data_IF_927914153581
#
_entry.id   IF_927914153581
#
_cell.length_a   1.000
_cell.length_b   1.000
_cell.length_c   1.000
_cell.angle_alpha   90.00
_cell.angle_beta   90.00
_cell.angle_gamma   90.00
#
_symmetry.space_group_name_H-M   'P 1'
#
loop_
_entity.id
_entity.type
_entity.pdbx_description
1 polymer ?
#
# COMPACT_ATOMS: atom_id res chain seq x y z
N UNK A 1 0.87 20.73 18.81
CA UNK A 1 0.91 19.74 17.36
C UNK A 1 0.36 20.76 16.19
N UNK A 2 0.93 19.84 14.94
CA UNK A 2 0.50 20.57 13.69
C UNK A 2 -0.97 19.98 13.63
N UNK A 3 -1.94 20.88 12.67
CA UNK A 3 -3.35 19.99 12.63
C UNK A 3 -3.16 18.83 11.56
N UNK A 4 -4.44 18.14 12.08
CA UNK A 4 -4.22 16.67 10.84
C UNK A 4 -4.12 16.59 9.84
N UNK A 5 -5.17 17.66 9.03
CA UNK A 5 -4.84 17.62 7.40
C UNK A 5 -3.57 18.43 6.97
N UNK A 6 -2.55 18.45 7.99
CA UNK A 6 -0.96 19.32 7.47
C UNK A 6 0.08 17.72 8.03
N UNK A 7 -0.69 17.14 8.97
CA UNK A 7 -0.16 15.57 9.27
C UNK A 7 -0.29 14.79 8.16
N UNK A 8 -1.49 14.58 7.70
CA UNK A 8 -2.15 13.39 6.85
C UNK A 8 -1.01 13.90 5.56
N UNK A 9 -0.90 15.44 4.87
CA UNK A 9 0.07 15.59 3.64
C UNK A 9 1.02 15.17 4.01
N UNK A 10 1.60 15.19 4.69
CA UNK A 10 3.26 15.64 5.03
C UNK A 10 3.56 13.83 5.71
N UNK A 11 2.60 12.61 5.66
CA UNK A 11 2.88 11.50 6.00
C UNK A 11 2.26 10.85 4.31
N UNK A 12 1.28 11.12 3.78
CA UNK A 12 0.74 10.67 2.25
C UNK A 12 2.26 11.30 1.69
N UNK A 13 3.26 12.19 1.78
CA UNK A 13 4.05 12.78 0.96
C UNK A 13 5.28 11.95 1.03
N UNK A 14 5.39 11.24 2.62
CA UNK A 14 6.44 10.42 3.30
C UNK A 14 6.32 9.02 2.67
N UNK A 15 5.11 8.69 2.49
CA UNK A 15 4.55 7.54 1.90
C UNK A 15 5.38 7.34 0.21
N UNK A 16 4.84 8.26 -0.66
CA UNK A 16 5.45 8.55 -1.67
C UNK A 16 7.02 8.64 -2.12
N UNK A 17 7.57 9.02 -0.58
CA UNK A 17 9.06 8.93 -0.91
C UNK A 17 9.89 7.54 -0.45
N UNK A 18 8.83 6.97 0.33
CA UNK A 18 9.58 5.54 0.72
C UNK A 18 8.94 4.63 -0.45
N UNK A 19 7.58 5.10 -1.56
CA UNK A 19 7.55 4.07 -2.97
C UNK A 19 8.92 4.11 -3.63
N UNK A 20 9.80 4.90 -3.60
CA UNK A 20 10.60 4.91 -4.15
C UNK A 20 12.13 3.72 -4.45
N UNK A 21 11.78 2.98 -3.54
CA UNK A 21 12.33 2.19 -2.93
C UNK A 21 11.68 0.56 -3.62
N UNK A 22 10.74 0.74 -4.27
CA UNK A 22 9.77 -0.04 -4.53
C UNK A 22 10.81 -0.60 -5.65
N UNK A 23 11.24 -1.55 -6.60
CA UNK A 23 11.58 -2.29 -7.67
C UNK A 23 10.63 -2.52 -8.73
N UNK A 24 10.17 -2.62 -8.41
CA UNK A 24 8.22 -2.42 -9.37
C UNK A 24 8.12 -1.69 -10.80
N UNK A 25 7.95 -2.09 -11.70
CA UNK A 25 8.31 -1.25 -12.89
C UNK A 25 6.91 -0.70 -13.23
N UNK A 26 5.83 -1.53 -12.69
CA UNK A 26 4.17 -1.03 -13.20
C UNK A 26 3.65 -0.49 -12.12
N UNK A 27 3.32 -0.27 -10.84
CA UNK A 27 3.11 0.81 -10.06
C UNK A 27 4.48 0.98 -8.69
N UNK A 28 4.78 1.36 -8.21
CA UNK A 28 5.56 1.41 -7.00
C UNK A 28 4.51 2.36 -6.15
N UNK A 29 4.54 1.32 -4.57
CA UNK A 29 3.26 1.89 -3.80
C UNK A 29 4.11 1.82 -2.53
N UNK A 30 4.34 3.27 -1.43
CA UNK A 30 4.51 3.19 -0.51
C UNK A 30 3.54 3.06 1.04
N UNK A 31 3.68 3.02 2.15
CA UNK A 31 2.75 2.65 3.02
C UNK A 31 3.45 3.17 4.50
N UNK A 32 2.52 3.54 5.23
CA UNK A 32 3.34 4.45 6.48
C UNK A 32 1.93 3.79 7.60
N UNK A 33 2.19 2.96 8.83
CA UNK A 33 1.22 3.17 9.95
C UNK A 33 2.25 3.71 11.10
N UNK A 34 1.24 4.99 11.24
CA UNK A 34 1.32 5.90 12.32
C UNK A 34 0.29 5.65 13.70
N UNK A 35 1.03 5.74 14.78
CA UNK A 35 0.19 5.94 16.11
C UNK A 35 0.88 6.75 16.83
N UNK A 36 0.10 7.76 17.48
CA UNK A 36 0.42 8.70 18.19
C UNK A 36 1.65 9.73 18.13
N UNK A 37 1.15 10.13 16.86
CA UNK A 37 2.00 10.64 15.86
C UNK A 37 3.66 10.34 15.28
N UNK A 38 4.05 8.61 15.31
CA UNK A 38 4.95 7.90 15.52
C UNK A 38 4.94 6.95 14.42
N UNK A 39 5.28 6.87 13.85
CA UNK A 39 5.71 6.33 12.43
C UNK A 39 6.27 4.77 13.13
N UNK A 40 5.01 4.38 13.34
CA UNK A 40 5.85 2.78 14.05
C UNK A 40 5.62 1.26 12.70
N UNK A 41 5.33 1.94 11.67
CA UNK A 41 6.24 1.07 10.62
C UNK A 41 5.86 1.60 9.50
N UNK A 42 6.62 0.67 8.62
CA UNK A 42 6.48 1.16 6.90
C UNK A 42 6.76 -0.21 6.03
N UNK A 43 6.16 0.58 4.87
CA UNK A 43 6.02 -0.68 3.47
C UNK A 43 6.42 -0.33 2.53
N UNK A 44 6.93 -0.78 1.22
CA UNK A 44 7.22 -0.68 -0.05
C UNK A 44 6.39 -1.81 -0.78
N UNK A 45 5.65 -2.25 -1.97
CA UNK A 45 5.83 -3.22 -2.36
C UNK A 45 6.80 -3.76 -3.32
N UNK A 46 7.04 -4.89 -3.40
CA UNK A 46 8.33 -5.79 -4.07
C UNK A 46 8.37 -7.01 -3.09
N UNK A 47 9.40 -8.23 -4.26
CA UNK A 47 9.78 -9.09 -3.38
C UNK A 47 9.51 -9.76 -1.74
N UNK A 48 9.87 -10.96 -1.62
CA UNK A 48 10.01 -11.31 -0.14
C UNK A 48 11.57 -11.46 -0.17
N UNK A 49 11.92 -11.39 1.25
CA UNK A 49 13.46 -11.31 1.43
C UNK A 49 14.15 -12.37 1.16
N UNK A 50 15.07 -12.13 0.47
CA UNK A 50 15.90 -13.61 -0.60
C UNK A 50 15.86 -13.71 -1.55
N UNK A 51 14.59 -13.21 -2.66
CA UNK A 51 14.39 -12.95 -3.77
C UNK A 51 15.36 -12.42 -4.31
N UNK A 52 15.13 -12.51 -6.51
CA UNK A 52 15.46 -11.64 -7.06
C UNK A 52 15.46 -10.47 -6.74
N UNK A 53 14.55 -10.04 -6.39
CA UNK A 53 13.35 -8.78 -6.60
C UNK A 53 13.33 -8.38 -7.84
N UNK A 54 12.86 -9.17 -8.84
CA UNK A 54 12.50 -8.96 -10.18
C UNK A 54 10.75 -8.60 -9.96
N UNK A 55 9.80 -7.93 -9.58
CA UNK A 55 8.47 -8.02 -9.78
C UNK A 55 7.54 -8.08 -10.59
N UNK A 56 8.40 -8.58 -11.88
CA UNK A 56 7.16 -8.74 -12.87
C UNK A 56 7.69 -9.37 -14.27
N UNK A 57 6.92 -10.10 -14.88
CA UNK A 57 7.64 -11.17 -15.98
C UNK A 57 6.58 -10.65 -17.18
N UNK A 58 7.41 -10.78 -18.53
CA UNK A 58 6.41 -9.97 -19.56
C UNK A 58 6.20 -11.44 -19.96
N UNK A 59 4.69 -11.18 -20.55
CA UNK A 59 4.00 -12.21 -21.37
C UNK A 59 3.57 -11.33 -22.46
N UNK A 60 3.57 -12.20 -23.33
CA UNK A 60 2.99 -12.32 -24.79
C UNK A 60 1.77 -11.70 -24.76
N UNK A 61 1.44 -10.09 -25.23
CA UNK A 61 -0.11 -9.60 -25.38
C UNK A 61 -0.44 -9.73 -26.91
N UNK A 62 -1.14 -10.90 -26.79
CA UNK A 62 -1.63 -11.18 -28.04
C UNK A 62 -2.91 -9.61 -28.79
N UNK A 63 -2.32 -8.66 -29.07
CA UNK A 63 -3.12 -7.75 -30.14
C UNK A 63 -3.72 -7.65 -31.13
N UNK A 64 -5.18 -7.39 -31.80
CA UNK A 64 -5.10 -7.52 -33.00
C UNK A 64 -4.59 -5.93 -33.77
N UNK A 65 -3.97 -5.57 -33.14
CA UNK A 65 -3.43 -3.50 -33.51
C UNK A 65 -1.45 -3.70 -33.88
N UNK A 66 -1.18 -5.16 -32.89
CA UNK A 66 0.54 -5.19 -32.60
C UNK A 66 0.90 -6.35 -32.48
N UNK A 67 1.72 -7.02 -33.48
CA UNK A 67 2.10 -8.52 -33.41
C UNK A 67 3.17 -8.83 -32.19
N UNK A 68 3.35 -7.79 -31.90
CA UNK A 68 4.65 -7.97 -30.77
C UNK A 68 4.60 -6.89 -29.82
N UNK A 69 3.37 -6.82 -29.13
CA UNK A 69 3.20 -6.50 -27.93
C UNK A 69 4.18 -7.27 -26.66
N UNK A 70 4.40 -6.52 -25.58
CA UNK A 70 4.96 -7.42 -24.26
C UNK A 70 4.11 -6.83 -23.14
N UNK A 71 3.49 -7.43 -22.59
CA UNK A 71 2.77 -6.37 -21.67
C UNK A 71 3.35 -7.21 -19.67
N UNK A 72 3.61 -6.44 -19.00
CA UNK A 72 4.45 -6.51 -17.60
C UNK A 72 3.35 -7.11 -16.96
N UNK A 73 3.41 -8.38 -16.22
CA UNK A 73 2.43 -9.11 -15.53
C UNK A 73 3.13 -9.22 -13.90
N UNK A 74 2.53 -8.60 -12.96
CA UNK A 74 3.29 -8.63 -11.41
C UNK A 74 3.32 -10.23 -11.05
N UNK A 75 4.48 -10.45 -10.53
CA UNK A 75 4.54 -11.68 -10.14
C UNK A 75 3.89 -12.02 -9.44
N UNK A 76 3.23 -13.57 -8.72
CA UNK A 76 1.91 -13.47 -7.48
C UNK A 76 2.59 -13.53 -6.23
N UNK A 77 4.51 -13.47 -6.02
CA UNK A 77 4.97 -13.53 -4.95
C UNK A 77 5.51 -12.26 -4.51
N UNK A 78 5.11 -11.23 -5.05
CA UNK A 78 5.11 -9.74 -4.86
C UNK A 78 3.80 -9.70 -3.98
N UNK A 79 4.45 -8.92 -2.92
CA UNK A 79 4.15 -8.18 -1.45
C UNK A 79 3.53 -7.15 -1.80
N UNK A 80 2.22 -6.65 -1.18
CA UNK A 80 2.03 -5.23 -1.24
C UNK A 80 2.15 -4.11 -0.32
N UNK A 81 2.56 -3.14 -0.09
CA UNK A 81 2.98 -2.19 0.28
C UNK A 81 2.67 -2.34 2.56
N UNK A 82 0.84 -2.31 1.92
CA UNK A 82 0.37 -2.19 3.26
C UNK A 82 0.84 -3.79 4.19
N UNK A 83 0.58 -5.35 3.08
CA UNK A 83 1.21 -6.68 3.74
C UNK A 83 2.46 -6.26 4.44
N UNK A 84 3.36 -5.56 3.25
CA UNK A 84 4.69 -5.76 4.44
C UNK A 84 4.56 -4.52 5.54
N UNK A 85 4.01 -3.17 5.91
CA UNK A 85 4.13 -2.58 6.33
C UNK A 85 3.43 -3.59 8.14
N UNK A 86 2.77 -4.40 7.78
CA UNK A 86 1.46 -4.95 8.80
C UNK A 86 2.90 -6.02 9.10
N UNK A 87 3.41 -6.56 8.27
CA UNK A 87 4.50 -7.99 8.33
C UNK A 87 5.48 -7.35 9.40
N UNK A 88 5.66 -6.16 8.74
CA UNK A 88 6.77 -5.61 9.60
C UNK A 88 6.74 -5.07 11.00
N UNK A 89 5.63 -4.83 11.54
CA UNK A 89 5.01 -4.59 12.54
C UNK A 89 5.11 -5.70 13.15
N UNK A 90 4.35 -6.65 13.35
CA UNK A 90 4.46 -8.02 13.84
C UNK A 90 5.08 -8.20 14.42
N UNK A 91 6.90 -8.12 13.63
CA UNK A 91 8.23 -8.20 14.03
C UNK A 91 8.70 -7.20 15.23
N UNK A 92 8.12 -6.34 15.22
CA UNK A 92 8.31 -5.67 16.41
C UNK A 92 7.76 -5.48 17.62
N UNK A 93 7.82 -4.73 18.35
CA UNK A 93 7.03 -4.68 20.09
C UNK A 93 5.95 -3.46 20.04
N UNK A 94 5.79 -3.08 18.54
CA UNK A 94 4.59 -1.58 18.57
C UNK A 94 3.30 -2.68 18.29
N UNK A 95 2.05 -2.08 18.79
CA UNK A 95 0.82 -2.32 17.97
C UNK A 95 0.16 -1.23 17.44
N UNK A 96 -0.28 -2.33 16.06
CA UNK A 96 -1.31 -1.55 15.29
C UNK A 96 -2.71 -0.90 15.90
N UNK A 97 -3.24 -1.29 16.74
CA UNK A 97 -4.35 -0.91 17.06
C UNK A 97 -4.80 0.45 17.59
N UNK A 98 -6.02 0.97 16.62
CA UNK A 98 -5.74 2.80 16.95
C UNK A 98 -4.86 3.58 16.28
N UNK A 99 -4.47 2.76 15.16
CA UNK A 99 -3.39 3.74 14.19
C UNK A 99 -3.63 4.06 13.35
N UNK A 100 -3.35 4.73 12.36
CA UNK A 100 -3.48 5.22 10.83
C UNK A 100 -3.00 5.17 10.10
N UNK A 101 -2.96 3.86 9.04
CA UNK A 101 -2.77 3.46 7.71
C UNK A 101 -2.60 4.35 6.80
N UNK A 102 -0.89 5.29 5.93
CA UNK A 102 -1.21 6.27 5.55
C UNK A 102 -0.73 5.26 3.67
N UNK A 103 -1.10 5.11 2.56
CA UNK A 103 -0.60 4.89 1.40
C UNK A 103 -0.72 5.50 0.40
N UNK A 104 0.10 5.22 -0.31
CA UNK A 104 -0.28 6.17 -1.73
C UNK A 104 -1.16 5.58 -2.93
N UNK A 105 -1.57 4.56 -2.66
CA UNK A 105 -2.71 3.75 -3.59
C UNK A 105 -3.63 3.13 -2.46
N UNK A 106 -4.79 3.42 -2.78
CA UNK A 106 -6.39 2.44 -2.23
C UNK A 106 -5.98 0.98 -2.05
N UNK A 107 -5.83 0.73 -0.58
CA UNK A 107 -5.81 -0.53 -0.58
C UNK A 107 -7.03 -1.75 -1.74
N UNK A 108 -6.02 -2.75 -1.75
CA UNK A 108 -6.89 -3.98 -2.55
C UNK A 108 -7.79 -4.59 -1.42
N UNK A 109 -8.65 -5.83 -1.94
CA UNK A 109 -9.19 -6.61 -1.12
C UNK A 109 -8.35 -7.09 -0.18
N UNK A 110 -8.15 -7.53 -0.01
CA UNK A 110 -6.76 -8.78 0.68
C UNK A 110 -6.01 -8.10 1.63
N UNK A 111 -5.48 -6.56 1.53
CA UNK A 111 -4.64 -6.05 2.28
C UNK A 111 -5.88 -5.24 2.80
N UNK A 112 -7.04 -4.58 2.72
CA UNK A 112 -8.08 -4.87 3.38
C UNK A 112 -8.56 -5.51 4.73
N UNK A 113 -8.59 -6.67 4.33
CA UNK A 113 -9.13 -7.75 5.00
C UNK A 113 -7.82 -7.90 6.29
N UNK A 114 -6.53 -7.67 6.16
CA UNK A 114 -5.38 -7.76 7.15
C UNK A 114 -5.41 -6.55 8.01
N UNK A 115 -6.08 -5.11 7.32
CA UNK A 115 -5.76 -4.01 7.76
C UNK A 115 -6.86 -3.77 8.67
N UNK A 116 -8.30 -4.52 8.16
CA UNK A 116 -9.24 -4.61 9.46
C UNK A 116 -8.94 -5.73 10.90
N UNK A 117 -8.11 -6.90 10.17
CA UNK A 117 -7.58 -7.58 11.31
C UNK A 117 -6.85 -7.36 12.49
N UNK A 118 -5.88 -6.08 11.91
CA UNK A 118 -4.83 -5.83 12.55
C UNK A 118 -5.35 -4.44 13.56
N UNK A 119 -6.47 -4.42 13.59
CA UNK A 119 -7.29 -2.80 14.34
C UNK A 119 -6.92 -1.41 14.38
N UNK A 120 -6.39 -1.47 12.66
CA UNK A 120 -6.26 -0.31 11.94
C UNK A 120 -7.78 0.76 12.11
N UNK A 121 -7.75 1.59 12.20
CA UNK A 121 -9.05 2.46 12.94
C UNK A 121 -9.50 3.56 11.28
N UNK A 122 -8.19 3.72 10.87
CA UNK A 122 -8.17 4.57 9.63
C UNK A 122 -7.08 4.81 8.64
N UNK A 123 -7.56 5.20 7.50
CA UNK A 123 -6.89 4.59 6.42
C UNK A 123 -6.86 5.88 5.14
N UNK A 124 -5.79 6.50 4.68
CA UNK A 124 -5.87 7.83 4.34
C UNK A 124 -4.53 7.14 3.01
N UNK A 125 -5.24 7.28 1.71
CA UNK A 125 -5.20 7.35 0.27
C UNK A 125 -4.39 8.17 -0.93
N UNK A 126 -4.02 8.51 -1.55
CA UNK A 126 -3.60 9.19 -2.21
C UNK A 126 -4.48 8.71 -3.65
N UNK A 127 -4.18 7.78 -4.81
CA UNK A 127 -4.82 7.71 -5.79
C UNK A 127 -5.51 5.48 -5.54
N UNK A 128 -6.47 6.44 -6.57
CA UNK A 128 -7.61 4.94 -6.61
C UNK A 128 -6.60 3.63 -7.55
N UNK A 129 -6.93 2.70 -6.85
CA UNK A 129 -6.16 1.34 -7.51
C UNK A 129 -7.08 0.34 -7.95
N UNK A 130 -7.20 0.59 -9.47
CA UNK A 130 -8.22 0.02 -10.34
C UNK A 130 -9.92 -0.07 -10.11
N UNK A 131 -10.20 -0.49 -8.84
CA UNK A 131 -11.59 -0.28 -8.16
C UNK A 131 -11.45 -0.06 -6.62
N UNK A 132 -13.01 0.14 -6.54
CA UNK A 132 -12.99 0.88 -5.29
C UNK A 132 -13.39 -0.16 -4.24
N UNK A 133 -13.42 -1.95 -4.04
CA UNK A 133 -13.97 -2.77 -3.62
C UNK A 133 -13.48 -3.28 -2.17
N UNK A 134 -11.77 -3.00 -2.10
CA UNK A 134 -11.16 -2.74 -1.31
C UNK A 134 -11.32 -1.81 -0.23
N UNK A 135 -11.64 -0.28 -0.48
CA UNK A 135 -12.17 1.09 0.24
C UNK A 135 -14.13 0.79 0.74
N UNK A 136 -14.50 0.18 -0.01
CA UNK A 136 -15.85 -0.58 -0.28
C UNK A 136 -15.68 -1.68 1.54
N UNK A 137 -15.12 -2.65 1.06
CA UNK A 137 -14.82 -3.35 2.80
C UNK A 137 -14.26 -2.71 4.11
N UNK A 138 -13.80 -1.99 4.01
CA UNK A 138 -12.74 -1.39 4.91
C UNK A 138 -13.98 -0.30 5.47
N UNK A 139 -14.63 0.60 4.65
CA UNK A 139 -16.07 1.47 5.14
C UNK A 139 -17.00 0.27 5.54
N UNK A 140 -17.35 -0.67 5.35
CA UNK A 140 -18.29 -1.33 5.80
C UNK A 140 -17.95 -2.58 7.51
N UNK A 141 -16.42 -1.94 7.39
CA UNK A 141 -15.75 -2.66 8.56
C UNK A 141 -16.13 -1.47 9.78
N UNK A 142 -16.56 -0.37 9.13
CA UNK A 142 -16.45 0.88 10.55
C UNK A 142 -14.92 1.67 9.95
N UNK A 143 -14.07 1.41 9.62
CA UNK A 143 -12.77 1.99 9.06
C UNK A 143 -12.92 3.38 8.35
N UNK A 144 -12.42 4.39 8.98
CA UNK A 144 -12.36 5.78 8.35
C UNK A 144 -12.06 5.57 7.24
N UNK A 145 -11.95 6.04 6.30
CA UNK A 145 -11.27 5.92 4.98
C UNK A 145 -11.50 7.38 4.18
N UNK A 146 -9.93 7.85 4.30
CA UNK A 146 -10.09 9.39 3.47
C UNK A 146 -9.35 9.57 2.12
N UNK A 147 -9.31 9.64 1.06
CA UNK A 147 -8.41 10.02 0.17
C UNK A 147 -7.89 11.67 0.07
N UNK A 148 -7.16 11.62 0.08
CA UNK A 148 -5.85 13.04 -0.21
C UNK A 148 -5.21 12.83 -1.55
N UNK A 149 -5.71 13.81 -2.56
CA UNK A 149 -5.27 14.04 -3.54
C UNK A 149 -3.64 15.33 -3.40
N UNK A 150 -2.77 14.51 -3.47
CA UNK A 150 -1.38 15.57 -3.18
C UNK A 150 -1.63 16.78 -4.70
#
# INVERSE_FOLDING_TARGET
MPHQPELDSTYIQMAHVWSRLSRARRNKVGCLIVKDGSIISDGYNGMPRGFDNNCEVEVKEYSMLASQAHKLVTRPEVLHAESNAITKLAKSTQSSSGSTLYTTASPCVECSKLIIQSDIVRVVYDELYRNDDGICLLKKAGIVVEQLIL
#
